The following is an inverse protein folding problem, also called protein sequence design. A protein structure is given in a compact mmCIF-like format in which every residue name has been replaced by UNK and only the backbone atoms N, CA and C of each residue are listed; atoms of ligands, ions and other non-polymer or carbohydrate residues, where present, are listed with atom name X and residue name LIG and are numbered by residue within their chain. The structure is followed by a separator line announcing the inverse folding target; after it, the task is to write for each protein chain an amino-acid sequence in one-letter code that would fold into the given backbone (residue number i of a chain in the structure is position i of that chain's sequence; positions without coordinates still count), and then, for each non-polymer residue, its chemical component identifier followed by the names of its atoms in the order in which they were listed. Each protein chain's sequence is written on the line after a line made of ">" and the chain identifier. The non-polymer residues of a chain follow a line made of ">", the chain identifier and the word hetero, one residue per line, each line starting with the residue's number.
data_IF_345333839485
#
_entry.id   IF_345333839485
#
_cell.length_a   1.000
_cell.length_b   1.000
_cell.length_c   1.000
_cell.angle_alpha   90.00
_cell.angle_beta   90.00
_cell.angle_gamma   90.00
#
_symmetry.space_group_name_H-M   'P 1'
#
loop_
_entity.id
_entity.type
_entity.pdbx_description
1 polymer ?
#
# COMPACT_ATOMS: atom_id res chain seq x y z
N UNK A 1 16.08 -7.56 21.02
CA UNK A 1 14.84 -7.90 21.60
C UNK A 1 13.79 -7.74 20.85
N UNK A 2 13.21 -8.89 21.18
CA UNK A 2 11.82 -9.06 20.46
C UNK A 2 10.81 -8.47 21.75
N UNK A 3 9.83 -7.52 21.59
CA UNK A 3 9.45 -6.67 22.84
C UNK A 3 8.17 -7.57 23.05
N UNK A 4 7.10 -8.56 22.42
CA UNK A 4 6.63 -9.37 23.04
C UNK A 4 7.04 -11.24 22.36
N UNK A 5 6.75 -11.86 23.58
CA UNK A 5 7.05 -13.36 22.95
C UNK A 5 6.20 -14.27 22.66
N UNK A 6 5.21 -13.58 22.92
CA UNK A 6 3.58 -14.26 22.45
C UNK A 6 2.89 -13.99 21.49
N UNK A 7 3.39 -13.21 20.25
CA UNK A 7 3.25 -12.72 19.02
C UNK A 7 3.62 -12.91 18.09
N UNK A 8 2.50 -13.57 17.20
CA UNK A 8 3.08 -13.82 15.58
C UNK A 8 2.95 -12.69 14.86
N UNK A 9 4.19 -12.67 14.15
CA UNK A 9 4.70 -12.00 13.40
C UNK A 9 4.18 -12.05 11.85
N UNK A 10 3.62 -11.52 11.13
CA UNK A 10 3.29 -11.68 9.55
C UNK A 10 3.76 -10.96 8.94
N UNK A 11 5.26 -11.31 7.57
CA UNK A 11 5.48 -10.51 7.10
C UNK A 11 5.81 -11.32 5.69
N UNK A 12 5.94 -10.00 4.44
CA UNK A 12 6.25 -10.82 2.89
C UNK A 12 6.93 -10.22 2.46
N UNK A 13 7.84 -10.83 1.37
CA UNK A 13 8.48 -10.44 -0.36
C UNK A 13 7.40 -9.65 -0.93
N UNK A 14 6.04 -9.49 -0.76
CA UNK A 14 5.23 -9.11 -1.88
C UNK A 14 5.71 -7.17 -1.87
N UNK A 15 5.98 -6.83 -0.60
CA UNK A 15 5.89 -4.85 -1.02
C UNK A 15 7.53 -4.44 -0.61
N UNK A 16 8.32 -4.70 0.41
CA UNK A 16 10.07 -4.16 0.32
C UNK A 16 10.76 -5.10 -0.46
N UNK A 17 10.43 -6.25 -0.76
CA UNK A 17 11.50 -6.72 -1.40
C UNK A 17 10.35 -6.66 -3.15
N UNK A 18 9.65 -5.81 -3.55
CA UNK A 18 9.02 -5.74 -4.63
C UNK A 18 8.78 -7.13 -5.43
N UNK A 19 8.38 -8.25 -4.48
CA UNK A 19 8.43 -9.51 -5.26
C UNK A 19 6.53 -10.02 -5.44
N UNK A 20 5.61 -8.64 -6.15
CA UNK A 20 4.08 -9.16 -5.42
C UNK A 20 3.63 -10.58 -6.12
N UNK A 21 3.84 -10.65 -7.00
CA UNK A 21 3.57 -11.93 -7.73
C UNK A 21 4.57 -13.37 -7.20
N UNK A 22 5.20 -13.27 -6.69
CA UNK A 22 6.15 -14.16 -6.21
C UNK A 22 5.68 -15.35 -5.24
N UNK A 23 4.33 -14.58 -4.23
CA UNK A 23 3.99 -15.49 -3.45
C UNK A 23 4.78 -15.78 -2.38
N UNK A 24 5.54 -15.52 -1.83
CA UNK A 24 6.17 -15.86 -0.71
C UNK A 24 6.20 -14.88 0.85
N UNK A 25 5.81 -15.40 2.00
CA UNK A 25 5.63 -14.56 3.42
C UNK A 25 6.47 -15.48 4.23
N UNK A 26 7.10 -14.62 5.08
CA UNK A 26 7.07 -15.78 6.36
C UNK A 26 6.63 -15.18 7.69
N UNK A 27 5.99 -16.20 8.45
CA UNK A 27 5.83 -15.79 9.73
C UNK A 27 6.78 -16.10 10.85
N UNK A 28 6.94 -15.31 12.28
CA UNK A 28 7.41 -15.31 13.59
C UNK A 28 6.37 -15.84 14.20
N UNK A 29 6.95 -17.13 15.06
CA UNK A 29 5.37 -17.81 15.96
C UNK A 29 6.06 -17.95 17.55
N UNK A 30 5.40 -17.79 18.29
CA UNK A 30 5.80 -18.75 19.63
C UNK A 30 5.89 -20.01 19.50
N UNK A 31 6.87 -20.39 20.39
CA UNK A 31 7.57 -21.57 19.97
C UNK A 31 6.27 -22.83 21.10
N UNK A 32 5.17 -22.35 21.56
CA UNK A 32 3.89 -23.34 21.43
C UNK A 32 3.23 -23.61 20.71
N UNK A 33 3.20 -22.86 19.98
CA UNK A 33 2.53 -22.83 18.39
C UNK A 33 3.17 -23.33 16.93
N UNK A 34 4.46 -23.77 17.49
CA UNK A 34 5.13 -24.22 16.23
C UNK A 34 4.69 -25.48 15.80
N UNK A 35 4.37 -26.46 16.33
CA UNK A 35 3.77 -27.44 15.97
C UNK A 35 2.58 -27.94 15.47
N UNK A 36 1.57 -26.74 16.01
CA UNK A 36 0.35 -26.57 15.25
C UNK A 36 0.40 -25.87 14.08
N UNK A 37 1.04 -25.17 13.78
CA UNK A 37 1.63 -23.89 12.27
C UNK A 37 2.21 -25.06 11.29
N UNK A 38 2.69 -26.32 11.66
CA UNK A 38 3.81 -27.26 11.26
C UNK A 38 2.70 -27.78 10.29
N UNK A 39 1.81 -28.45 11.33
CA UNK A 39 0.65 -29.77 10.75
C UNK A 39 -0.21 -28.88 10.22
N UNK A 40 -0.52 -28.13 9.71
CA UNK A 40 -1.74 -27.12 8.97
C UNK A 40 -0.86 -26.85 8.18
N UNK A 41 0.48 -26.47 7.43
CA UNK A 41 1.16 -25.82 6.93
C UNK A 41 1.68 -27.47 5.60
N UNK A 42 1.83 -28.58 6.29
CA UNK A 42 2.14 -29.91 5.96
C UNK A 42 0.06 -30.07 5.22
N UNK A 43 -0.52 -30.33 5.81
CA UNK A 43 -1.80 -30.53 5.26
C UNK A 43 -2.57 -29.66 4.46
N UNK A 44 -2.46 -28.25 4.51
CA UNK A 44 -2.90 -27.31 3.20
C UNK A 44 -2.54 -27.00 2.54
N UNK A 45 -1.05 -26.99 2.44
CA UNK A 45 -0.29 -26.24 1.62
C UNK A 45 1.14 -27.14 1.18
N UNK A 46 1.38 -27.82 1.70
CA UNK A 46 2.92 -28.87 1.93
C UNK A 46 3.85 -28.03 1.38
N UNK A 47 3.94 -26.88 0.88
CA UNK A 47 5.09 -26.03 0.82
C UNK A 47 5.02 -25.21 -0.18
N UNK A 48 5.72 -23.69 0.45
CA UNK A 48 5.64 -22.79 -0.41
C UNK A 48 6.26 -22.66 -1.99
N UNK A 49 5.80 -22.16 -2.76
CA UNK A 49 6.89 -22.12 -4.39
C UNK A 49 8.30 -22.14 -4.00
N UNK A 50 8.86 -23.52 -4.60
CA UNK A 50 10.37 -23.90 -4.53
C UNK A 50 11.16 -22.74 -5.11
N UNK A 51 10.55 -22.22 -6.44
CA UNK A 51 11.59 -21.08 -7.37
C UNK A 51 11.56 -19.67 -6.20
N UNK A 52 10.51 -19.71 -5.61
CA UNK A 52 10.17 -17.87 -5.01
C UNK A 52 11.05 -18.03 -3.77
N UNK A 53 10.97 -19.75 -3.06
CA UNK A 53 11.66 -19.83 -1.89
C UNK A 53 13.50 -19.55 -2.41
N UNK A 54 13.89 -19.95 -3.47
CA UNK A 54 14.92 -19.70 -3.89
C UNK A 54 15.39 -17.77 -4.31
N UNK A 55 14.85 -17.33 -5.27
CA UNK A 55 14.76 -16.08 -5.45
C UNK A 55 14.97 -15.33 -4.42
N UNK A 56 14.07 -15.78 -3.40
CA UNK A 56 14.21 -14.71 -2.18
C UNK A 56 15.65 -14.21 -0.92
N UNK A 57 15.76 -15.41 -1.35
CA UNK A 57 17.40 -16.04 -0.70
C UNK A 57 18.04 -14.70 -1.19
N UNK A 58 18.64 -14.90 -2.52
CA UNK A 58 19.30 -14.00 -3.02
C UNK A 58 18.22 -12.18 -2.94
N UNK A 59 17.18 -12.39 -3.30
CA UNK A 59 16.49 -10.96 -2.62
C UNK A 59 17.42 -10.25 -1.04
N UNK A 60 17.41 -10.59 -0.28
CA UNK A 60 18.48 -9.65 0.63
C UNK A 60 20.07 -9.28 0.50
N UNK A 61 20.50 -9.59 -0.55
CA UNK A 61 21.68 -9.29 -1.43
C UNK A 61 21.61 -7.63 -2.26
N UNK A 62 20.19 -7.73 -2.94
CA UNK A 62 19.73 -6.29 -3.50
C UNK A 62 19.13 -5.19 -2.65
N UNK A 63 19.59 -4.74 -1.56
CA UNK A 63 19.26 -4.06 -0.92
C UNK A 63 19.47 -2.36 -1.31
N UNK A 64 20.14 -2.17 -2.11
CA UNK A 64 20.79 -1.07 -2.98
C UNK A 64 19.20 -0.54 -4.18
N UNK A 65 19.30 -1.63 -4.39
CA UNK A 65 17.80 -1.36 -5.65
C UNK A 65 16.86 -1.17 -4.31
N UNK A 66 16.37 -2.03 -3.12
CA UNK A 66 15.40 -1.81 -2.95
C UNK A 66 15.00 -0.84 -2.15
N UNK A 67 16.16 0.16 -1.42
CA UNK A 67 16.18 1.64 -0.55
C UNK A 67 16.30 2.48 -1.71
N UNK A 68 16.42 2.43 -2.63
CA UNK A 68 16.50 3.69 -3.92
C UNK A 68 14.63 3.59 -4.28
N UNK A 69 14.05 2.08 -4.05
CA UNK A 69 12.33 2.45 -4.59
C UNK A 69 11.68 3.09 -2.87
N UNK A 70 12.29 2.77 -1.62
CA UNK A 70 12.05 3.56 -0.73
C UNK A 70 11.93 4.69 -0.91
N UNK A 71 13.03 5.73 -1.21
CA UNK A 71 14.05 6.72 -1.91
C UNK A 71 12.64 7.80 -2.20
N UNK A 72 12.53 6.93 -3.48
CA UNK A 72 11.81 7.43 -4.65
C UNK A 72 10.24 7.65 -3.93
N UNK A 73 9.68 6.66 -3.03
CA UNK A 73 8.58 6.78 -2.39
C UNK A 73 8.77 7.82 -1.73
N UNK A 74 9.73 8.16 -0.73
CA UNK A 74 9.50 9.42 0.29
C UNK A 74 9.38 10.39 -0.86
N UNK A 75 9.87 10.72 -1.76
CA UNK A 75 9.96 11.85 -2.72
C UNK A 75 8.69 12.14 -3.25
N UNK A 76 8.20 11.15 -3.54
CA UNK A 76 6.41 10.93 -4.27
C UNK A 76 5.48 11.71 -3.44
N UNK A 77 5.94 10.99 -2.18
CA UNK A 77 4.90 11.29 -0.93
C UNK A 77 5.33 12.60 -0.45
N UNK A 78 6.37 12.95 -0.69
CA UNK A 78 6.37 14.50 -0.49
C UNK A 78 5.78 15.54 -1.45
N UNK A 79 5.94 15.36 -2.66
CA UNK A 79 5.13 15.69 -3.68
C UNK A 79 3.52 15.71 -3.19
N UNK A 80 2.78 14.05 -3.17
CA UNK A 80 1.65 14.64 -3.15
C UNK A 80 1.08 15.14 -1.74
N UNK A 81 1.59 14.87 -0.72
CA UNK A 81 1.02 15.72 0.38
C UNK A 81 1.41 17.35 0.19
N UNK A 82 2.41 18.02 -0.93
CA UNK A 82 2.07 19.24 -1.34
C UNK A 82 1.00 19.30 -1.88
N UNK A 83 0.64 18.95 -3.30
CA UNK A 83 -0.08 18.98 -3.86
C UNK A 83 -1.78 18.22 -3.58
N UNK A 84 -1.89 17.51 -3.44
CA UNK A 84 -3.33 17.03 -3.26
C UNK A 84 -3.98 18.23 -2.09
N UNK A 85 -3.53 18.98 -0.98
CA UNK A 85 -4.26 20.25 -0.75
C UNK A 85 -5.06 21.02 -2.14
N UNK A 86 -4.13 21.26 -2.52
CA UNK A 86 -4.41 22.50 -3.85
C UNK A 86 -5.56 21.43 -4.95
N UNK A 87 -5.70 20.51 -4.74
CA UNK A 87 -7.12 19.85 -5.31
C UNK A 87 -8.16 19.74 -4.40
N UNK A 88 -8.06 20.21 -3.30
CA UNK A 88 -9.40 20.06 -2.46
C UNK A 88 -9.29 18.90 -1.33
N UNK A 89 -7.98 17.93 -1.13
CA UNK A 89 -8.05 17.37 -0.82
C UNK A 89 -6.98 17.65 0.71
N UNK A 90 -7.58 18.37 1.36
CA UNK A 90 -6.86 19.24 2.90
C UNK A 90 -6.92 18.23 3.92
N UNK A 91 -7.17 17.55 4.29
CA UNK A 91 -7.48 16.63 5.32
C UNK A 91 -6.79 14.52 5.06
N UNK A 92 -5.86 14.61 5.28
CA UNK A 92 -5.04 13.68 4.69
C UNK A 92 -4.53 13.00 6.74
N UNK A 93 -4.93 11.72 6.63
CA UNK A 93 -4.25 10.85 7.93
C UNK A 93 -2.63 10.58 7.74
N UNK A 94 -1.95 10.33 8.92
CA UNK A 94 -0.58 10.70 8.58
C UNK A 94 0.16 9.29 8.07
N UNK A 95 0.83 9.67 7.16
CA UNK A 95 1.21 8.29 5.94
C UNK A 95 2.79 8.23 6.43
N UNK A 96 2.78 7.62 7.87
CA UNK A 96 4.27 7.58 8.27
C UNK A 96 4.84 6.22 7.74
N UNK A 97 4.49 5.08 6.92
CA UNK A 97 4.84 3.98 5.90
C UNK A 97 3.57 3.35 5.13
N UNK A 98 4.53 2.66 4.46
CA UNK A 98 3.99 1.73 3.27
C UNK A 98 4.00 2.99 2.24
N UNK A 99 3.11 3.03 1.34
CA UNK A 99 2.80 3.68 0.04
C UNK A 99 1.45 4.47 -0.13
N UNK A 100 0.87 4.85 1.10
CA UNK A 100 -0.27 5.11 0.84
C UNK A 100 -1.07 6.34 1.06
N UNK A 101 -1.94 7.32 1.12
CA UNK A 101 -2.38 8.62 1.60
C UNK A 101 -3.90 7.93 1.47
N UNK A 102 -4.63 8.24 3.04
CA UNK A 102 -5.61 8.12 3.68
C UNK A 102 -6.22 9.69 3.14
N UNK A 103 -6.92 9.99 2.23
CA UNK A 103 -7.93 11.64 2.73
C UNK A 103 -9.62 11.05 2.94
N UNK A 104 -9.81 12.16 3.71
CA UNK A 104 -10.90 12.87 4.18
C UNK A 104 -11.41 13.56 2.83
N UNK A 105 -12.73 12.60 2.29
CA UNK A 105 -13.50 13.67 1.51
C UNK A 105 -14.79 13.90 1.62
N UNK A 106 -15.25 13.95 2.86
CA UNK A 106 -16.91 14.20 3.44
C UNK A 106 -16.89 15.56 2.74
N UNK A 107 -16.23 16.36 2.82
CA UNK A 107 -16.33 17.84 1.72
C UNK A 107 -16.53 17.76 0.33
N UNK A 108 -16.45 17.01 -0.18
CA UNK A 108 -16.21 16.25 -1.61
C UNK A 108 -17.69 15.98 -2.10
N UNK A 109 -17.52 14.51 -1.27
CA UNK A 109 -18.68 13.73 -1.40
C UNK A 109 -19.12 13.06 -0.42
N UNK A 110 -20.62 12.58 -0.72
CA UNK A 110 -21.00 11.32 0.24
C UNK A 110 -21.13 10.25 0.06
N UNK A 111 -20.00 9.72 -1.25
CA UNK A 111 -20.07 8.39 -2.10
C UNK A 111 -18.77 8.32 -2.52
N UNK A 112 -17.90 7.93 -1.92
CA UNK A 112 -16.52 7.63 -2.52
C UNK A 112 -16.68 6.66 -3.67
N UNK A 113 -17.19 6.16 -3.59
CA UNK A 113 -17.56 4.74 -4.98
C UNK A 113 -17.45 6.07 -6.59
N UNK A 114 -18.87 5.99 -6.72
CA UNK A 114 -18.91 7.11 -7.28
C UNK A 114 -17.97 8.74 -7.58
N UNK A 115 -17.80 9.10 -6.91
CA UNK A 115 -16.27 10.25 -6.56
C UNK A 115 -15.17 9.40 -7.53
N UNK A 116 -14.70 8.32 -6.93
CA UNK A 116 -13.35 7.92 -7.79
C UNK A 116 -13.59 7.59 -9.23
N UNK A 117 -15.16 6.53 -9.47
CA UNK A 117 -15.74 6.82 -11.16
C UNK A 117 -15.33 7.84 -11.39
N UNK A 118 -16.17 9.04 -10.92
CA UNK A 118 -15.83 10.24 -11.90
C UNK A 118 -14.63 10.67 -12.08
N UNK A 119 -13.80 11.07 -11.04
CA UNK A 119 -12.28 11.30 -11.31
C UNK A 119 -11.38 10.54 -12.39
N UNK A 120 -11.92 9.26 -12.04
CA UNK A 120 -11.06 8.24 -13.34
C UNK A 120 -11.78 8.70 -14.40
N UNK A 121 -13.02 8.86 -15.05
CA UNK A 121 -13.68 9.29 -16.33
C UNK A 121 -13.48 10.68 -16.51
N UNK A 122 -13.37 11.46 -16.18
CA UNK A 122 -13.16 12.89 -16.11
C UNK A 122 -12.06 13.08 -15.99
N UNK A 123 -10.56 12.36 -15.64
CA UNK A 123 -9.12 13.10 -15.40
C UNK A 123 -8.54 11.91 -15.85
N UNK A 124 -8.41 10.58 -15.71
CA UNK A 124 -7.93 9.84 -16.18
C UNK A 124 -7.16 8.60 -15.36
N UNK A 125 -7.73 9.54 -13.77
CA UNK A 125 -6.68 8.80 -12.42
C UNK A 125 -7.70 7.89 -11.75
N UNK A 126 -6.51 7.27 -11.64
CA UNK A 126 -7.44 6.06 -10.62
C UNK A 126 -6.99 6.21 -8.75
N UNK A 127 -8.35 6.51 -8.28
CA UNK A 127 -8.16 6.13 -6.61
C UNK A 127 -8.60 5.02 -6.24
N UNK A 128 -8.57 4.56 -4.83
CA UNK A 128 -9.27 3.68 -4.60
C UNK A 128 -10.30 4.37 -3.36
N UNK A 129 -11.57 3.99 -3.52
CA UNK A 129 -12.80 4.35 -2.68
C UNK A 129 -12.41 3.77 -1.08
N UNK A 130 -12.68 4.94 0.03
CA UNK A 130 -12.59 3.90 1.48
C UNK A 130 -13.34 2.77 1.39
N UNK A 131 -14.67 2.86 0.71
CA UNK A 131 -15.75 1.82 1.02
C UNK A 131 -14.85 0.30 1.02
N UNK A 132 -13.76 -0.38 0.38
CA UNK A 132 -13.11 -1.50 0.53
C UNK A 132 -12.29 -1.21 1.83
N UNK A 133 -12.16 -0.45 2.58
CA UNK A 133 -11.58 -0.68 3.84
C UNK A 133 -12.48 -0.16 5.18
N UNK A 134 -13.15 0.48 4.88
CA UNK A 134 -14.56 0.72 6.03
C UNK A 134 -15.94 0.71 5.45
N UNK A 135 -16.59 -0.34 5.94
CA UNK A 135 -17.91 -0.48 5.23
C UNK A 135 -18.91 0.14 5.94
N UNK A 136 -18.65 1.00 7.24
CA UNK A 136 -18.91 2.25 7.23
C UNK A 136 -19.15 3.52 7.30
N UNK A 137 -18.06 3.66 7.04
CA UNK A 137 -17.00 5.16 7.29
C UNK A 137 -16.74 5.79 5.62
N UNK A 138 -16.36 4.59 4.69
CA UNK A 138 -15.17 4.41 3.66
C UNK A 138 -15.84 5.43 2.92
N UNK A 139 -17.53 5.47 2.69
CA UNK A 139 -17.92 6.67 1.59
C UNK A 139 -17.14 8.04 1.76
N UNK A 140 -16.81 8.39 2.96
CA UNK A 140 -16.11 9.34 3.11
C UNK A 140 -14.73 9.85 3.26
N UNK A 141 -14.06 8.37 2.79
CA UNK A 141 -12.44 8.34 2.37
C UNK A 141 -12.23 7.88 0.56
N UNK A 142 -10.69 8.05 0.28
CA UNK A 142 -10.11 7.61 -0.56
C UNK A 142 -8.62 7.30 -0.57
N UNK A 143 -8.64 6.68 -0.84
CA UNK A 143 -6.83 6.24 -0.75
C UNK A 143 -6.17 6.20 -2.17
N UNK A 144 -4.96 7.13 -2.28
CA UNK A 144 -4.22 7.43 -3.42
C UNK A 144 -3.14 6.10 -3.23
N UNK A 145 -2.43 5.90 -3.74
CA UNK A 145 -1.00 5.16 -3.80
C UNK A 145 0.46 5.72 -4.47
N UNK A 146 1.02 5.58 -4.25
CA UNK A 146 2.56 6.56 -4.15
C UNK A 146 3.56 5.63 -5.13
N UNK A 147 3.21 4.55 -5.54
CA UNK A 147 4.67 3.23 -5.63
C UNK A 147 5.14 3.25 -6.87
N UNK A 148 3.85 4.46 -7.60
CA UNK A 148 4.17 4.72 -9.34
C UNK A 148 5.79 5.78 -9.46
N UNK A 149 6.12 5.73 -11.01
CA UNK A 149 6.73 6.75 -11.06
C UNK A 149 6.53 8.31 -10.43
N UNK A 150 7.20 9.14 -10.70
CA UNK A 150 7.39 10.75 -9.63
C UNK A 150 6.69 11.39 -11.02
N UNK A 151 6.99 11.11 -11.98
CA UNK A 151 6.35 11.98 -13.58
C UNK A 151 4.73 11.47 -13.32
N UNK A 152 4.24 9.71 -12.81
CA UNK A 152 2.82 9.76 -13.01
C UNK A 152 1.70 11.09 -11.49
N UNK A 153 2.96 10.58 -10.36
CA UNK A 153 2.32 11.21 -8.98
C UNK A 153 2.45 12.93 -9.71
N UNK A 154 3.22 13.47 -10.50
CA UNK A 154 3.29 14.63 -10.60
C UNK A 154 2.15 15.34 -11.75
N UNK A 155 2.32 14.24 -12.70
CA UNK A 155 0.92 14.44 -13.88
C UNK A 155 -0.33 14.13 -12.90
N UNK A 156 -0.43 13.13 -11.98
CA UNK A 156 -1.95 13.06 -11.54
C UNK A 156 -2.14 13.98 -10.80
N UNK A 157 -1.49 14.84 -9.74
CA UNK A 157 -1.85 16.25 -8.91
C UNK A 157 -2.29 17.74 -9.65
N UNK A 158 -1.45 17.39 -11.04
CA UNK A 158 -2.23 18.42 -11.71
C UNK A 158 -3.17 18.36 -12.72
N UNK A 159 -3.46 17.15 -12.72
CA UNK A 159 -5.04 16.46 -14.00
C UNK A 159 -5.99 16.83 -12.41
N UNK A 160 -5.70 16.49 -11.32
CA UNK A 160 -6.61 16.82 -10.13
C UNK A 160 -6.98 18.21 -9.85
N UNK A 161 -5.83 19.15 -9.44
CA UNK A 161 -5.85 20.33 -9.23
C UNK A 161 -6.92 21.08 -10.69
N UNK A 162 -6.26 20.85 -11.77
CA UNK A 162 -7.04 21.69 -12.76
C UNK A 162 -8.69 21.02 -12.82
N UNK A 163 -8.74 20.04 -12.29
CA UNK A 163 -10.25 19.23 -12.45
C UNK A 163 -10.94 19.67 -11.08
N UNK A 164 -10.68 20.58 -10.27
CA UNK A 164 -11.14 21.24 -9.17
C UNK A 164 -11.09 22.49 -9.48
N UNK A 165 -10.48 23.26 -10.23
CA UNK A 165 -11.08 24.46 -11.09
C UNK A 165 -12.06 24.87 -12.08
N UNK A 166 -12.40 23.49 -13.04
CA UNK A 166 -13.25 23.76 -13.56
C UNK A 166 -14.98 23.02 -12.94
#
# INVERSE_FOLDING_TARGET
>A
AAVYDDAVVINSFSKYFSMTGWRLGWMVVPEDLLRSVECLAQNLFISPPTLSQLACVAAFDSRDELDANVARYAENRKLLLRELPKAGFDKLAAADGAFYIYADVTKMTGDSLAFCSRILDETGVAITPGVDFDPRRGNHFVRFSFSGSSEDMAQAAERLIAWRMS
#
